data_IF_639358980184
#
_entry.id   IF_639358980184
#
_cell.length_a   1.000
_cell.length_b   1.000
_cell.length_c   1.000
_cell.angle_alpha   90.00
_cell.angle_beta   90.00
_cell.angle_gamma   90.00
#
_symmetry.space_group_name_H-M   'P 1'
#
loop_
_entity.id
_entity.type
_entity.pdbx_description
1 polymer ?
2 non-polymer ?
3 non-polymer ?
4 water ?
#
# COMPACT_ATOMS: atom_id res chain seq x y z
N UNK A 9 -21.19 -5.25 5.82
CA UNK A 9 -20.74 -6.65 5.51
C UNK A 9 -19.35 -6.76 4.88
N UNK A 10 -18.96 -5.75 4.09
CA UNK A 10 -17.69 -5.73 3.33
C UNK A 10 -17.91 -5.57 1.83
N UNK A 11 -16.86 -5.19 1.10
CA UNK A 11 -16.89 -5.16 -0.38
C UNK A 11 -15.51 -4.94 -1.01
N UNK A 12 -15.05 -5.90 -1.82
CA UNK A 12 -13.79 -5.82 -2.56
C UNK A 12 -14.00 -5.75 -4.08
N UNK A 13 -13.35 -4.77 -4.72
CA UNK A 13 -13.64 -4.39 -6.10
C UNK A 13 -12.37 -4.30 -6.98
N UNK A 14 -12.37 -5.03 -8.10
CA UNK A 14 -11.27 -4.94 -9.06
C UNK A 14 -11.60 -3.92 -10.11
N UNK A 15 -10.70 -2.95 -10.27
CA UNK A 15 -10.87 -1.82 -11.18
C UNK A 15 -9.58 -1.51 -11.95
N UNK A 16 -9.76 -0.84 -13.10
CA UNK A 16 -8.68 -0.28 -13.89
C UNK A 16 -8.72 1.23 -13.69
N UNK A 17 -7.60 1.87 -13.99
CA UNK A 17 -7.47 3.30 -13.88
C UNK A 17 -6.23 3.64 -13.09
N UNK A 18 -6.27 4.83 -12.51
CA UNK A 18 -5.14 5.39 -11.80
C UNK A 18 -5.51 5.41 -10.32
N UNK A 19 -4.71 4.68 -9.52
CA UNK A 19 -4.91 4.53 -8.07
C UNK A 19 -5.03 5.86 -7.33
N UNK A 20 -4.22 6.84 -7.72
CA UNK A 20 -4.02 8.08 -6.93
C UNK A 20 -5.22 9.04 -6.92
N UNK A 21 -6.17 8.80 -7.84
CA UNK A 21 -7.44 9.52 -7.90
C UNK A 21 -8.62 8.67 -7.38
N UNK A 22 -8.35 7.59 -6.65
CA UNK A 22 -9.41 6.79 -6.01
C UNK A 22 -10.11 7.59 -4.92
N UNK A 23 -11.46 7.56 -4.90
CA UNK A 23 -12.19 8.37 -3.94
C UNK A 23 -12.24 7.73 -2.54
N UNK A 24 -11.09 7.57 -1.89
CA UNK A 24 -10.98 6.80 -0.64
C UNK A 24 -10.29 7.54 0.51
N UNK A 25 -10.47 6.98 1.70
CA UNK A 25 -9.85 7.48 2.92
C UNK A 25 -8.35 7.17 3.00
N UNK A 26 -7.93 6.00 2.49
CA UNK A 26 -6.53 5.53 2.60
C UNK A 26 -5.98 4.97 1.29
N UNK A 27 -4.75 5.36 0.96
CA UNK A 27 -4.08 4.89 -0.27
C UNK A 27 -2.88 4.03 0.07
N UNK A 28 -2.71 2.91 -0.63
CA UNK A 28 -1.56 2.05 -0.42
C UNK A 28 -0.50 2.37 -1.43
N UNK A 29 0.66 2.70 -0.90
CA UNK A 29 1.89 2.89 -1.68
C UNK A 29 2.81 1.68 -1.56
N UNK A 30 3.50 1.33 -2.65
CA UNK A 30 4.49 0.25 -2.67
C UNK A 30 5.88 0.85 -2.48
N UNK A 31 6.54 0.52 -1.38
CA UNK A 31 7.85 1.06 -1.09
C UNK A 31 8.90 0.00 -0.84
N UNK A 32 10.15 0.45 -0.90
CA UNK A 32 11.30 -0.31 -0.42
C UNK A 32 11.74 0.23 0.95
N UNK A 33 12.71 -0.45 1.56
CA UNK A 33 13.17 -0.10 2.92
C UNK A 33 14.43 0.77 2.94
N UNK A 34 14.92 1.16 1.77
CA UNK A 34 16.17 1.96 1.67
C UNK A 34 15.99 3.49 1.46
N UNK A 35 14.76 4.01 1.46
CA UNK A 35 14.54 5.47 1.49
C UNK A 35 14.54 6.23 0.16
N UNK A 36 14.33 5.52 -0.94
CA UNK A 36 14.12 6.14 -2.23
C UNK A 36 12.81 5.62 -2.82
N UNK A 37 12.12 6.53 -3.50
CA UNK A 37 10.93 6.25 -4.25
C UNK A 37 11.31 6.67 -5.68
N UNK A 38 12.09 5.85 -6.37
CA UNK A 38 12.68 6.19 -7.67
C UNK A 38 11.96 5.77 -8.94
N UNK A 39 10.92 4.97 -8.80
CA UNK A 39 10.14 4.56 -9.96
C UNK A 39 8.80 3.90 -9.64
N UNK A 40 8.02 3.62 -10.69
CA UNK A 40 6.74 2.93 -10.60
C UNK A 40 5.72 3.76 -9.85
N UNK A 41 4.96 3.09 -8.99
CA UNK A 41 3.92 3.70 -8.14
C UNK A 41 4.54 4.67 -7.14
N UNK A 42 5.72 4.32 -6.63
CA UNK A 42 6.31 5.06 -5.54
C UNK A 42 6.75 6.42 -6.06
N UNK A 43 7.22 6.48 -7.31
CA UNK A 43 7.61 7.75 -7.92
C UNK A 43 6.42 8.71 -8.04
N UNK A 44 5.28 8.17 -8.48
CA UNK A 44 4.02 8.95 -8.59
C UNK A 44 3.57 9.45 -7.23
N UNK A 45 3.66 8.60 -6.20
CA UNK A 45 3.36 9.01 -4.82
C UNK A 45 4.29 10.10 -4.29
N UNK A 46 5.57 10.05 -4.65
CA UNK A 46 6.50 11.14 -4.31
C UNK A 46 6.07 12.49 -4.89
N UNK A 47 5.74 12.50 -6.19
CA UNK A 47 5.24 13.70 -6.88
C UNK A 47 3.91 14.17 -6.28
N UNK A 48 2.95 13.26 -6.18
CA UNK A 48 1.61 13.62 -5.71
C UNK A 48 1.60 14.03 -4.26
N UNK A 49 2.38 13.35 -3.42
CA UNK A 49 2.32 13.53 -1.96
C UNK A 49 3.70 13.79 -1.35
N UNK A 50 4.25 14.99 -1.58
CA UNK A 50 5.62 15.31 -1.08
C UNK A 50 5.83 15.18 0.44
N UNK A 51 4.81 15.50 1.21
CA UNK A 51 4.89 15.44 2.69
C UNK A 51 5.04 14.02 3.19
N UNK A 52 4.20 13.13 2.63
CA UNK A 52 4.34 11.69 2.86
C UNK A 52 5.77 11.21 2.58
N UNK A 53 6.30 11.60 1.41
CA UNK A 53 7.67 11.25 0.97
C UNK A 53 8.73 11.67 2.00
N UNK A 54 8.73 12.95 2.42
CA UNK A 54 9.69 13.43 3.44
C UNK A 54 9.60 12.60 4.71
N UNK A 55 8.38 12.36 5.18
CA UNK A 55 8.17 11.51 6.35
C UNK A 55 8.69 10.06 6.16
N UNK A 56 8.49 9.45 4.99
CA UNK A 56 9.12 8.16 4.66
C UNK A 56 10.64 8.20 4.69
N UNK A 57 11.24 9.22 4.10
CA UNK A 57 12.71 9.33 4.13
C UNK A 57 13.20 9.30 5.58
N UNK A 58 12.52 10.04 6.44
CA UNK A 58 12.85 10.16 7.86
C UNK A 58 12.69 8.85 8.61
N UNK A 59 11.56 8.18 8.37
CA UNK A 59 11.32 6.87 8.95
C UNK A 59 12.38 5.83 8.53
N UNK A 60 12.80 5.85 7.27
CA UNK A 60 13.88 4.97 6.78
C UNK A 60 15.23 5.24 7.44
N UNK A 61 15.51 6.52 7.60
CA UNK A 61 16.72 7.03 8.29
C UNK A 61 16.89 6.48 9.73
N UNK A 62 15.77 6.25 10.41
CA UNK A 62 15.75 5.67 11.76
C UNK A 62 16.01 4.16 11.83
N UNK A 63 15.58 3.41 10.81
CA UNK A 63 15.43 1.95 10.89
C UNK A 63 13.99 1.50 11.00
N UNK A 64 13.06 2.45 10.89
CA UNK A 64 11.64 2.24 11.18
C UNK A 64 10.81 1.57 10.05
N UNK A 65 11.33 1.56 8.83
CA UNK A 65 10.62 0.90 7.72
C UNK A 65 11.18 -0.52 7.59
N UNK A 66 10.31 -1.50 7.74
CA UNK A 66 10.70 -2.91 7.56
C UNK A 66 9.54 -3.72 6.97
N UNK A 67 9.91 -4.87 6.39
CA UNK A 67 8.99 -5.88 5.87
C UNK A 67 7.99 -6.27 6.98
N UNK A 68 6.71 -6.34 6.64
CA UNK A 68 5.67 -6.73 7.59
C UNK A 68 5.11 -5.61 8.44
N UNK A 69 5.58 -4.38 8.21
CA UNK A 69 5.03 -3.18 8.86
C UNK A 69 4.63 -2.15 7.79
N UNK A 70 3.36 -1.73 7.80
CA UNK A 70 2.93 -0.52 7.06
C UNK A 70 3.44 0.73 7.77
N UNK A 71 4.10 1.64 7.03
CA UNK A 71 4.44 2.95 7.55
C UNK A 71 3.33 3.91 7.16
N UNK A 72 2.58 4.44 8.15
CA UNK A 72 1.40 5.30 7.87
C UNK A 72 1.76 6.76 7.97
N UNK A 73 1.34 7.52 6.96
CA UNK A 73 1.34 8.97 7.08
C UNK A 73 -0.09 9.46 7.15
N UNK A 74 -0.36 10.21 8.22
CA UNK A 74 -1.63 10.90 8.43
C UNK A 74 -1.47 12.24 7.74
N UNK A 75 -2.33 12.52 6.76
CA UNK A 75 -2.30 13.80 6.04
C UNK A 75 -3.14 14.89 6.72
N UNK A 76 -3.82 14.54 7.81
CA UNK A 76 -4.63 15.47 8.58
C UNK A 76 -6.06 14.96 8.59
N UNK A 77 -6.87 15.43 9.56
CA UNK A 77 -8.25 14.97 9.66
C UNK A 77 -9.18 15.53 8.54
N UNK A 78 -8.78 16.64 7.89
CA UNK A 78 -9.51 17.22 6.74
C UNK A 78 -8.88 16.87 5.36
N UNK A 79 -8.01 15.87 5.33
CA UNK A 79 -7.31 15.49 4.10
C UNK A 79 -8.06 14.33 3.45
N UNK A 80 -8.11 14.35 2.12
CA UNK A 80 -8.66 13.23 1.32
C UNK A 80 -7.73 12.90 0.12
N UNK A 81 -7.06 11.75 0.13
CA UNK A 81 -7.10 10.76 1.23
C UNK A 81 -6.52 11.29 2.53
N UNK A 82 -6.96 10.71 3.64
CA UNK A 82 -6.38 11.02 4.93
C UNK A 82 -5.07 10.26 5.17
N UNK A 83 -5.03 9.00 4.75
CA UNK A 83 -3.88 8.14 5.02
C UNK A 83 -3.17 7.68 3.75
N UNK A 84 -1.84 7.76 3.77
CA UNK A 84 -0.99 6.97 2.91
C UNK A 84 -0.43 5.81 3.74
N UNK A 85 -0.74 4.60 3.30
CA UNK A 85 -0.17 3.38 3.85
C UNK A 85 1.00 2.95 2.95
N UNK A 86 2.21 3.26 3.39
CA UNK A 86 3.38 2.86 2.71
C UNK A 86 3.71 1.39 3.03
N UNK A 87 3.43 0.53 2.06
CA UNK A 87 3.54 -0.93 2.16
C UNK A 87 4.90 -1.40 1.61
N UNK A 88 5.74 -1.98 2.47
CA UNK A 88 7.00 -2.52 1.98
C UNK A 88 6.83 -3.80 1.18
N UNK A 89 7.01 -3.67 -0.13
CA UNK A 89 7.10 -4.79 -1.05
C UNK A 89 8.53 -5.14 -1.47
N UNK A 90 9.51 -4.36 -1.03
CA UNK A 90 10.92 -4.69 -1.22
C UNK A 90 11.75 -4.34 0.00
N UNK A 91 12.88 -5.00 0.17
CA UNK A 91 13.94 -4.47 1.03
C UNK A 91 14.83 -3.50 0.20
N UNK A 92 15.94 -3.95 -0.35
CA UNK A 92 16.70 -3.14 -1.31
C UNK A 92 15.96 -3.12 -2.67
N UNK A 93 15.95 -1.97 -3.32
CA UNK A 93 15.38 -1.79 -4.67
C UNK A 93 16.01 -2.67 -5.78
N UNK A 94 17.23 -3.15 -5.53
CA UNK A 94 18.01 -3.96 -6.47
C UNK A 94 17.46 -5.39 -6.56
N UNK A 95 16.82 -5.83 -5.48
CA UNK A 95 16.29 -7.18 -5.43
C UNK A 95 14.78 -7.23 -5.69
N UNK A 96 14.31 -8.37 -6.21
CA UNK A 96 12.89 -8.47 -6.35
C UNK A 96 12.10 -8.51 -5.03
N UNK A 97 10.79 -8.53 -5.17
CA UNK A 97 9.88 -8.72 -4.09
C UNK A 97 9.82 -10.21 -3.81
N UNK A 98 9.13 -10.58 -2.74
CA UNK A 98 8.89 -11.97 -2.40
C UNK A 98 7.49 -12.10 -1.82
N UNK A 99 6.82 -13.21 -2.13
CA UNK A 99 5.44 -13.41 -1.69
C UNK A 99 5.24 -13.18 -0.19
N UNK A 100 6.21 -13.67 0.58
CA UNK A 100 6.25 -13.52 2.02
C UNK A 100 6.07 -12.06 2.43
N UNK A 101 6.80 -11.14 1.79
CA UNK A 101 6.71 -9.71 2.06
C UNK A 101 5.29 -9.18 1.93
N UNK A 102 4.58 -9.68 0.94
CA UNK A 102 3.18 -9.35 0.71
C UNK A 102 2.23 -10.01 1.73
N UNK A 103 2.43 -11.30 2.02
CA UNK A 103 1.70 -11.98 3.13
C UNK A 103 1.84 -11.24 4.49
N UNK A 104 3.09 -11.02 4.94
CA UNK A 104 3.38 -10.32 6.23
C UNK A 104 2.75 -8.90 6.27
N UNK A 105 2.88 -8.19 5.16
CA UNK A 105 2.39 -6.84 5.01
C UNK A 105 0.89 -6.72 4.98
N UNK A 106 0.22 -7.66 4.32
CA UNK A 106 -1.24 -7.75 4.38
C UNK A 106 -1.78 -7.91 5.82
N UNK A 107 -1.20 -8.83 6.59
CA UNK A 107 -1.54 -8.97 8.03
C UNK A 107 -1.48 -7.65 8.82
N UNK A 108 -0.41 -6.86 8.63
CA UNK A 108 -0.32 -5.54 9.28
C UNK A 108 -1.30 -4.54 8.66
N UNK A 109 -1.60 -4.68 7.37
CA UNK A 109 -2.54 -3.77 6.72
C UNK A 109 -3.92 -3.91 7.40
N UNK A 110 -4.32 -5.15 7.62
CA UNK A 110 -5.63 -5.43 8.21
C UNK A 110 -5.74 -4.78 9.61
N UNK A 111 -4.71 -4.96 10.45
CA UNK A 111 -4.68 -4.38 11.79
C UNK A 111 -4.90 -2.87 11.77
N UNK A 112 -4.12 -2.18 10.94
CA UNK A 112 -4.13 -0.71 10.94
C UNK A 112 -5.43 -0.14 10.35
N UNK A 113 -5.99 -0.82 9.34
CA UNK A 113 -7.34 -0.50 8.82
C UNK A 113 -8.37 -0.43 9.97
N UNK A 114 -8.34 -1.45 10.84
CA UNK A 114 -9.24 -1.49 11.98
C UNK A 114 -8.87 -0.43 12.98
N UNK A 115 -7.61 -0.43 13.42
CA UNK A 115 -7.12 0.54 14.40
C UNK A 115 -7.48 1.96 14.03
N UNK A 116 -7.30 2.32 12.75
CA UNK A 116 -7.60 3.67 12.29
C UNK A 116 -9.06 3.89 11.86
N UNK A 117 -9.89 2.84 11.96
CA UNK A 117 -11.30 2.86 11.53
C UNK A 117 -11.36 3.37 10.09
N UNK A 118 -10.50 2.79 9.25
CA UNK A 118 -10.43 3.14 7.82
C UNK A 118 -11.62 2.48 7.17
N UNK A 119 -12.39 3.27 6.45
CA UNK A 119 -13.66 2.81 5.87
C UNK A 119 -13.57 2.43 4.39
N UNK A 120 -12.60 3.03 3.71
CA UNK A 120 -12.34 2.75 2.30
C UNK A 120 -10.82 2.89 2.02
N UNK A 121 -10.33 2.03 1.13
CA UNK A 121 -8.91 1.94 0.85
C UNK A 121 -8.71 1.45 -0.58
N UNK A 122 -7.63 1.88 -1.22
CA UNK A 122 -7.31 1.44 -2.55
C UNK A 122 -5.86 0.98 -2.60
N UNK A 123 -5.61 -0.10 -3.34
CA UNK A 123 -4.27 -0.68 -3.52
C UNK A 123 -3.95 -0.89 -5.01
N UNK A 124 -2.63 -0.95 -5.34
CA UNK A 124 -2.13 -1.44 -6.60
C UNK A 124 -1.78 -2.93 -6.52
N UNK A 125 -1.23 -3.53 -7.63
CA UNK A 125 -0.70 -4.89 -7.63
C UNK A 125 0.66 -4.96 -6.92
N UNK A 126 0.57 -5.31 -5.63
CA UNK A 126 1.68 -5.33 -4.69
C UNK A 126 2.74 -6.34 -5.15
N UNK A 127 3.96 -5.87 -5.40
CA UNK A 127 5.07 -6.73 -5.80
C UNK A 127 5.12 -7.17 -7.25
N UNK A 128 4.11 -6.84 -8.04
CA UNK A 128 3.94 -7.41 -9.38
C UNK A 128 4.48 -6.58 -10.56
N UNK A 129 5.11 -5.45 -10.28
CA UNK A 129 5.78 -4.66 -11.29
C UNK A 129 7.27 -4.84 -11.14
N UNK A 130 7.92 -3.85 -10.57
CA UNK A 130 9.36 -3.95 -10.32
C UNK A 130 9.76 -5.08 -9.35
N UNK A 131 8.80 -5.58 -8.56
CA UNK A 131 8.99 -6.73 -7.71
C UNK A 131 8.99 -8.10 -8.39
N UNK A 132 8.42 -8.23 -9.60
CA UNK A 132 8.49 -9.46 -10.39
C UNK A 132 7.60 -10.62 -9.95
N UNK A 133 6.69 -10.40 -8.99
CA UNK A 133 5.84 -11.47 -8.50
C UNK A 133 4.69 -11.76 -9.47
N UNK A 134 4.27 -13.03 -9.59
CA UNK A 134 3.08 -13.33 -10.41
C UNK A 134 1.81 -12.74 -9.80
N UNK A 135 1.10 -11.93 -10.61
CA UNK A 135 -0.14 -11.26 -10.21
C UNK A 135 -1.21 -12.21 -9.64
N UNK A 136 -1.47 -13.34 -10.34
CA UNK A 136 -2.50 -14.23 -9.85
C UNK A 136 -2.31 -14.66 -8.38
N UNK A 137 -1.07 -14.93 -7.97
CA UNK A 137 -0.75 -15.26 -6.57
C UNK A 137 -0.93 -14.07 -5.62
N UNK A 138 -0.52 -12.90 -6.09
CA UNK A 138 -0.67 -11.65 -5.33
C UNK A 138 -2.16 -11.33 -5.09
N UNK A 139 -2.96 -11.49 -6.13
CA UNK A 139 -4.40 -11.21 -6.09
C UNK A 139 -5.10 -12.05 -5.04
N UNK A 140 -4.77 -13.33 -5.03
CA UNK A 140 -5.38 -14.31 -4.12
C UNK A 140 -5.14 -13.94 -2.66
N UNK A 141 -3.88 -13.66 -2.35
CA UNK A 141 -3.46 -13.11 -1.07
C UNK A 141 -4.28 -11.90 -0.70
N UNK A 142 -4.40 -10.96 -1.63
CA UNK A 142 -5.22 -9.77 -1.41
C UNK A 142 -6.68 -10.11 -1.18
N UNK A 143 -7.21 -11.04 -1.92
CA UNK A 143 -8.62 -11.45 -1.76
C UNK A 143 -8.87 -12.15 -0.41
N UNK A 144 -8.12 -13.19 -0.13
CA UNK A 144 -8.23 -13.83 1.14
C UNK A 144 -8.00 -12.88 2.34
N UNK A 145 -7.12 -11.89 2.20
CA UNK A 145 -6.80 -11.00 3.32
C UNK A 145 -7.90 -9.96 3.56
N UNK A 146 -8.47 -9.45 2.46
CA UNK A 146 -9.20 -8.18 2.50
C UNK A 146 -10.70 -8.23 2.26
N UNK A 147 -11.20 -9.21 1.51
CA UNK A 147 -12.66 -9.34 1.39
C UNK A 147 -13.28 -9.72 2.76
N UNK A 148 -12.49 -10.40 3.60
CA UNK A 148 -12.83 -10.65 5.02
C UNK A 148 -13.35 -9.44 5.80
N UNK A 149 -12.85 -8.25 5.45
CA UNK A 149 -13.06 -7.05 6.24
C UNK A 149 -14.48 -6.58 6.17
N UNK A 150 -15.01 -6.24 7.33
CA UNK A 150 -16.42 -5.90 7.51
C UNK A 150 -16.49 -4.38 7.58
N UNK A 151 -17.43 -3.80 6.84
CA UNK A 151 -17.59 -2.36 6.76
C UNK A 151 -16.40 -1.60 6.18
N UNK A 152 -15.66 -2.25 5.27
CA UNK A 152 -14.54 -1.61 4.57
C UNK A 152 -14.67 -1.86 3.05
N UNK A 153 -14.71 -0.78 2.25
CA UNK A 153 -14.68 -0.87 0.79
C UNK A 153 -13.24 -0.95 0.32
N UNK A 154 -12.92 -1.94 -0.52
CA UNK A 154 -11.54 -2.16 -0.97
C UNK A 154 -11.51 -2.02 -2.48
N UNK A 155 -10.70 -1.09 -3.00
CA UNK A 155 -10.49 -0.94 -4.44
C UNK A 155 -9.10 -1.46 -4.79
N UNK A 156 -9.06 -2.36 -5.76
CA UNK A 156 -7.81 -3.01 -6.11
C UNK A 156 -7.63 -2.74 -7.60
N UNK A 157 -6.51 -2.13 -7.94
CA UNK A 157 -6.24 -1.74 -9.31
C UNK A 157 -5.46 -2.83 -10.01
N UNK A 158 -6.18 -3.68 -10.78
CA UNK A 158 -5.54 -4.75 -11.57
C UNK A 158 -4.64 -4.15 -12.66
N UNK A 159 -3.51 -4.81 -12.99
CA UNK A 159 -2.64 -4.26 -14.04
C UNK A 159 -3.14 -4.56 -15.48
N UNK A 160 -2.33 -4.21 -16.49
CA UNK A 160 -2.39 -4.85 -17.83
C UNK A 160 -1.09 -4.63 -18.62
#
# INVERSE_FOLDING_TARGET
MGHHHHHHGGMLRFVRGNLLEAPVEALVNTVNTVGVMGKGVALQFKRAFPDNYQAYVKACERGQVQIGRIFVYDRGPLAQPRYIFNFPTKKHWRHPSRMEYVEEGLKDLVCRIQELRVRSIALPPLGAGNGGLPWPEVKQRIQEALEALEGVEVWVYEPVENPKA
#
